data_IF_941566467725
#
_entry.id   IF_941566467725
#
_cell.length_a   1.000
_cell.length_b   1.000
_cell.length_c   1.000
_cell.angle_alpha   90.00
_cell.angle_beta   90.00
_cell.angle_gamma   90.00
#
_symmetry.space_group_name_H-M   'P 1'
#
loop_
_entity.id
_entity.type
_entity.pdbx_description
1 polymer ?
#
# COMPACT_ATOMS: atom_id res chain seq x y z
N UNK A 1 29.46 -16.81 -14.87
CA UNK A 1 28.39 -16.22 -15.29
C UNK A 1 28.16 -16.87 -16.99
N UNK A 2 27.08 -17.95 -16.95
CA UNK A 2 27.26 -18.26 -18.24
C UNK A 2 26.38 -17.05 -19.23
N UNK A 3 27.45 -17.11 -20.63
CA UNK A 3 26.82 -15.95 -21.40
C UNK A 3 25.43 -16.57 -21.48
N UNK A 4 24.39 -15.64 -22.04
CA UNK A 4 22.98 -16.33 -22.34
C UNK A 4 23.44 -16.39 -23.86
N UNK A 5 22.97 -18.06 -23.93
CA UNK A 5 23.13 -18.48 -25.28
C UNK A 5 22.35 -17.58 -26.30
N UNK A 6 23.10 -17.32 -27.42
CA UNK A 6 22.61 -16.38 -28.53
C UNK A 6 21.53 -17.14 -29.00
N UNK A 7 20.21 -16.69 -28.77
CA UNK A 7 19.24 -17.33 -29.62
C UNK A 7 19.51 -17.20 -31.12
N UNK A 8 20.06 -18.59 -31.60
CA UNK A 8 20.35 -18.08 -33.08
C UNK A 8 19.13 -18.19 -33.93
N UNK A 9 18.63 -16.66 -34.44
CA UNK A 9 17.38 -16.65 -35.54
C UNK A 9 17.94 -17.49 -36.28
N UNK A 10 17.24 -18.55 -35.94
CA UNK A 10 17.20 -19.18 -37.76
C UNK A 10 16.08 -18.18 -38.59
N UNK A 11 16.97 -18.19 -39.67
CA UNK A 11 16.16 -17.39 -41.33
C UNK A 11 14.80 -18.25 -41.81
N UNK A 12 13.99 -17.25 -41.35
CA UNK A 12 13.16 -17.57 -42.49
C UNK A 12 13.16 -18.85 -43.40
N UNK A 13 12.83 -20.26 -43.88
CA UNK A 13 12.92 -20.77 -44.90
C UNK A 13 12.62 -19.89 -46.30
N UNK A 14 13.44 -19.52 -46.94
CA UNK A 14 12.83 -18.53 -48.43
C UNK A 14 11.69 -19.48 -48.83
N UNK A 15 10.66 -19.01 -49.66
CA UNK A 15 8.99 -19.27 -50.12
C UNK A 15 9.76 -20.23 -50.78
N UNK A 16 10.20 -19.90 -51.66
CA UNK A 16 10.55 -20.76 -53.26
C UNK A 16 11.24 -22.29 -52.84
N UNK A 17 12.26 -22.46 -51.02
CA UNK A 17 12.49 -23.39 -50.94
C UNK A 17 11.29 -23.95 -50.37
N UNK A 18 10.53 -23.99 -49.69
CA UNK A 18 9.34 -24.02 -49.14
C UNK A 18 8.00 -24.99 -50.20
N UNK A 19 8.39 -24.17 -51.48
CA UNK A 19 7.63 -24.99 -52.31
C UNK A 19 7.91 -26.22 -53.17
N UNK A 20 9.21 -25.98 -52.60
CA UNK A 20 9.87 -27.76 -53.34
C UNK A 20 9.70 -28.74 -52.43
N UNK A 21 9.41 -28.73 -51.14
CA UNK A 21 9.23 -29.70 -49.98
C UNK A 21 7.87 -30.72 -50.52
N UNK A 22 8.25 -31.35 -49.73
CA UNK A 22 7.28 -32.81 -50.00
C UNK A 22 6.35 -32.30 -48.97
N UNK A 23 4.99 -32.52 -48.87
CA UNK A 23 4.16 -31.59 -48.11
C UNK A 23 4.22 -32.67 -46.53
N UNK A 24 5.05 -33.54 -46.89
CA UNK A 24 4.97 -34.19 -45.30
C UNK A 24 6.46 -33.45 -44.30
N UNK A 25 7.17 -33.13 -45.51
CA UNK A 25 8.47 -32.53 -44.78
C UNK A 25 7.94 -31.08 -44.36
N UNK A 26 7.33 -30.49 -45.14
CA UNK A 26 6.36 -29.18 -44.47
C UNK A 26 5.86 -29.43 -43.54
N UNK A 27 4.89 -30.25 -43.45
CA UNK A 27 4.20 -30.22 -42.27
C UNK A 27 5.04 -30.72 -40.91
N UNK A 28 5.97 -31.21 -41.21
CA UNK A 28 7.41 -31.56 -40.00
C UNK A 28 7.47 -30.21 -39.68
N UNK A 29 8.17 -29.57 -40.67
CA UNK A 29 8.47 -28.50 -40.07
C UNK A 29 8.22 -27.20 -39.36
N UNK A 30 6.52 -27.07 -39.88
CA UNK A 30 5.72 -26.39 -39.77
C UNK A 30 5.76 -26.66 -37.65
N UNK A 31 5.30 -28.19 -37.48
CA UNK A 31 5.69 -28.33 -36.12
C UNK A 31 6.34 -27.92 -35.62
N UNK A 32 7.58 -27.83 -36.00
CA UNK A 32 8.77 -27.85 -35.48
C UNK A 32 9.36 -26.51 -35.13
N UNK A 33 8.73 -25.10 -36.37
CA UNK A 33 8.52 -23.73 -36.23
C UNK A 33 7.63 -23.78 -34.84
N UNK A 34 6.71 -23.85 -34.66
CA UNK A 34 5.55 -23.84 -33.82
C UNK A 34 6.20 -24.14 -32.07
N UNK A 35 6.71 -25.44 -32.27
CA UNK A 35 7.10 -25.54 -31.13
C UNK A 35 8.52 -24.76 -30.60
N UNK A 36 9.06 -24.29 -31.70
CA UNK A 36 10.70 -23.40 -31.10
C UNK A 36 10.07 -22.35 -30.78
N UNK A 37 8.74 -21.65 -31.12
CA UNK A 37 8.29 -20.17 -31.14
C UNK A 37 8.01 -20.57 -29.69
N UNK A 38 7.04 -20.91 -29.65
CA UNK A 38 6.40 -21.65 -28.03
C UNK A 38 7.75 -21.83 -27.08
N UNK A 39 8.48 -22.46 -27.15
CA UNK A 39 9.62 -22.59 -26.23
C UNK A 39 10.12 -21.31 -25.87
N UNK A 40 10.29 -20.54 -27.24
CA UNK A 40 11.04 -18.85 -27.07
C UNK A 40 10.40 -18.23 -26.02
N UNK A 41 9.22 -17.96 -26.33
CA UNK A 41 8.13 -17.20 -25.96
C UNK A 41 8.02 -18.00 -24.06
N UNK A 42 7.88 -18.58 -23.91
CA UNK A 42 8.03 -19.67 -22.32
C UNK A 42 9.76 -19.27 -21.81
N UNK A 43 10.74 -18.89 -22.56
CA UNK A 43 11.93 -18.95 -22.12
C UNK A 43 12.50 -17.32 -21.71
N UNK A 44 11.54 -16.83 -22.56
CA UNK A 44 11.40 -14.82 -22.23
C UNK A 44 10.76 -14.89 -21.30
N UNK A 45 9.45 -15.67 -21.00
CA UNK A 45 8.64 -15.13 -19.90
C UNK A 45 9.07 -15.49 -18.56
N UNK A 46 9.84 -16.83 -19.11
CA UNK A 46 10.90 -17.25 -17.80
C UNK A 46 11.91 -16.14 -16.87
N UNK A 47 12.06 -15.84 -17.97
CA UNK A 47 13.21 -14.74 -17.86
C UNK A 47 12.90 -13.82 -17.20
N UNK A 48 11.82 -13.43 -17.72
CA UNK A 48 11.15 -11.89 -17.19
C UNK A 48 10.88 -12.25 -15.84
N UNK A 49 10.79 -13.64 -15.53
CA UNK A 49 10.18 -13.75 -13.78
C UNK A 49 11.26 -13.50 -13.24
N UNK A 50 12.35 -14.27 -13.49
CA UNK A 50 13.62 -14.37 -12.55
C UNK A 50 14.01 -12.70 -12.55
N UNK A 51 14.27 -12.16 -13.58
CA UNK A 51 14.93 -11.00 -13.46
C UNK A 51 13.83 -9.50 -12.49
N UNK A 52 12.87 -9.68 -12.16
CA UNK A 52 12.27 -9.49 -11.30
C UNK A 52 12.80 -8.86 -9.77
N UNK A 53 12.96 -7.53 -9.70
CA UNK A 53 13.58 -7.78 -8.02
C UNK A 53 12.17 -5.86 -8.02
N UNK A 54 12.67 -6.23 -6.35
CA UNK A 54 12.13 -5.02 -5.55
C UNK A 54 12.11 -3.56 -6.32
N UNK A 55 13.52 -3.31 -7.19
CA UNK A 55 13.89 -2.18 -7.45
C UNK A 55 12.55 -1.91 -9.06
N UNK A 56 12.60 -3.10 -9.41
CA UNK A 56 11.24 -2.74 -10.89
C UNK A 56 10.56 -3.54 -11.09
N UNK A 57 10.13 -4.14 -10.08
CA UNK A 57 8.76 -4.98 -9.83
C UNK A 57 7.16 -4.16 -8.40
N UNK A 58 7.67 -3.05 -8.62
CA UNK A 58 6.53 -2.65 -7.61
C UNK A 58 6.40 -3.37 -5.94
N UNK A 59 7.24 -4.94 -6.16
CA UNK A 59 7.03 -5.59 -5.46
C UNK A 59 8.30 -4.92 -3.86
N UNK A 60 7.74 -5.34 -2.52
CA UNK A 60 8.14 -4.91 -1.34
C UNK A 60 9.37 -5.63 -1.50
N UNK A 61 10.53 -4.91 -0.47
CA UNK A 61 11.91 -5.35 -0.86
C UNK A 61 12.36 -6.36 0.37
N UNK A 62 10.63 -6.64 0.77
CA UNK A 62 11.20 -7.89 1.67
C UNK A 62 11.02 -9.76 1.00
N UNK A 63 10.96 -9.14 -0.17
CA UNK A 63 10.51 -10.06 -1.40
C UNK A 63 11.81 -10.43 -2.18
N UNK A 64 12.86 -9.29 -1.89
CA UNK A 64 14.19 -9.71 -2.40
C UNK A 64 14.66 -10.79 -1.71
N UNK A 65 15.32 -12.16 -1.95
CA UNK A 65 15.45 -13.06 -1.23
C UNK A 65 16.82 -12.80 0.07
N UNK A 66 17.26 -13.32 0.44
CA UNK A 66 18.70 -12.45 1.42
C UNK A 66 19.68 -13.03 0.60
N UNK A 67 20.10 -13.53 -0.57
CA UNK A 67 21.25 -13.12 -1.68
C UNK A 67 21.30 -11.52 -2.54
N UNK A 68 20.24 -10.42 -1.91
CA UNK A 68 20.23 -9.48 -2.57
C UNK A 68 21.41 -8.58 -2.07
N UNK A 69 22.03 -8.71 -2.32
CA UNK A 69 23.19 -7.74 -2.12
C UNK A 69 22.87 -6.16 -0.95
N UNK A 70 22.77 -6.07 0.20
CA UNK A 70 22.07 -4.55 0.48
C UNK A 70 22.22 -3.40 -0.41
N UNK A 71 21.61 -2.63 -0.07
CA UNK A 71 21.64 -1.29 -0.62
C UNK A 71 22.48 -0.43 -0.17
N UNK A 72 23.51 0.39 -1.14
CA UNK A 72 25.06 0.91 -0.75
C UNK A 72 24.08 1.82 0.14
N UNK A 73 25.26 2.29 1.51
CA UNK A 73 24.82 3.75 2.10
C UNK A 73 24.50 4.53 1.56
N UNK A 74 23.47 5.68 1.88
CA UNK A 74 22.84 6.27 1.17
C UNK A 74 24.29 7.73 1.85
N UNK A 75 25.65 7.77 2.83
CA UNK A 75 26.29 8.06 3.38
C UNK A 75 25.68 9.51 4.26
N UNK A 76 23.81 9.64 4.37
CA UNK A 76 23.47 10.02 5.34
C UNK A 76 23.60 9.66 6.68
N UNK A 77 23.87 10.60 7.47
CA UNK A 77 23.28 10.60 9.14
C UNK A 77 22.13 10.24 8.83
N UNK A 78 21.86 9.02 9.73
CA UNK A 78 20.50 8.67 10.38
C UNK A 78 20.00 10.45 11.30
N UNK A 79 18.72 10.23 10.68
CA UNK A 79 17.86 11.70 11.65
C UNK A 79 17.16 12.26 10.61
N UNK A 80 16.53 13.58 11.13
CA UNK A 80 15.88 14.47 10.67
C UNK A 80 16.67 14.79 9.61
N UNK A 81 16.08 15.91 8.45
CA UNK A 81 17.29 17.07 7.07
C UNK A 81 17.85 17.82 8.39
N UNK A 82 18.57 18.44 8.34
CA UNK A 82 19.58 19.22 8.88
C UNK A 82 18.21 20.70 8.63
N UNK A 83 18.64 21.10 9.74
CA UNK A 83 17.54 22.11 10.43
C UNK A 83 15.81 21.78 10.39
N UNK A 84 15.93 20.38 10.28
CA UNK A 84 14.28 20.22 11.49
C UNK A 84 15.04 19.95 12.96
N UNK A 85 13.68 20.70 13.49
CA UNK A 85 13.44 20.68 14.83
C UNK A 85 12.71 19.23 14.96
N UNK A 86 13.62 18.46 16.00
CA UNK A 86 12.90 16.72 16.14
C UNK A 86 11.36 17.09 16.63
N UNK A 87 10.40 15.87 16.19
CA UNK A 87 8.95 16.25 16.15
C UNK A 87 8.78 15.96 17.89
N UNK A 88 9.01 16.44 18.40
CA UNK A 88 9.02 16.00 20.14
C UNK A 88 7.84 17.04 20.79
N UNK A 89 6.66 16.60 20.75
CA UNK A 89 5.39 17.25 21.29
C UNK A 89 6.17 17.98 22.67
N UNK A 90 5.62 19.59 22.98
CA UNK A 90 5.78 19.75 24.02
C UNK A 90 5.11 19.05 25.11
N UNK A 91 5.19 19.37 26.38
CA UNK A 91 4.21 18.88 27.04
C UNK A 91 3.58 19.87 27.80
N UNK A 92 2.29 19.93 27.31
CA UNK A 92 0.68 20.81 27.70
C UNK A 92 1.27 20.86 29.55
N UNK A 93 0.60 22.18 29.74
CA UNK A 93 0.82 22.87 31.11
C UNK A 93 -0.53 22.58 31.80
N UNK A 94 -0.25 22.26 33.25
CA UNK A 94 -0.77 21.52 33.69
C UNK A 94 -2.47 22.03 34.17
N UNK A 95 -2.56 23.51 34.03
CA UNK A 95 -3.76 23.97 33.44
C UNK A 95 -4.40 23.51 32.21
N UNK A 96 -4.06 22.95 31.39
CA UNK A 96 -4.53 22.05 30.13
C UNK A 96 -5.01 21.01 30.05
N UNK A 97 -4.32 20.39 31.40
CA UNK A 97 -4.99 19.36 31.17
C UNK A 97 -5.79 18.85 31.61
N UNK A 98 -6.72 17.55 31.10
CA UNK A 98 -8.44 17.11 31.73
C UNK A 98 -8.13 16.15 32.80
N UNK A 99 -6.99 15.58 33.21
CA UNK A 99 -7.04 15.03 34.94
C UNK A 99 -5.37 14.98 35.10
N UNK A 100 -4.68 14.43 36.19
CA UNK A 100 -3.50 14.23 36.23
C UNK A 100 -3.81 12.99 37.29
N UNK A 101 -2.94 11.55 37.10
CA UNK A 101 -2.58 10.70 37.39
C UNK A 101 -1.83 10.44 38.08
N UNK A 102 -1.25 10.31 39.74
CA UNK A 102 -0.01 10.14 40.07
C UNK A 102 -0.03 9.19 40.17
N UNK A 103 0.96 8.42 39.99
CA UNK A 103 1.60 6.43 39.82
C UNK A 103 2.95 6.30 40.61
N UNK A 104 2.61 5.72 41.91
CA UNK A 104 3.45 5.16 42.97
C UNK A 104 3.94 3.99 42.86
N UNK A 105 5.58 3.66 42.84
CA UNK A 105 5.87 1.78 43.00
C UNK A 105 5.15 1.93 44.61
N UNK A 106 4.70 0.39 44.32
CA UNK A 106 4.16 -0.40 45.87
C UNK A 106 5.31 -0.85 46.94
N UNK A 107 6.50 -1.17 45.59
CA UNK A 107 7.58 -1.62 46.36
C UNK A 107 8.91 -1.26 45.44
N UNK A 108 10.15 -1.40 46.23
CA UNK A 108 11.35 -1.32 45.79
C UNK A 108 11.87 -2.22 44.70
N UNK A 109 12.05 -2.55 43.48
CA UNK A 109 12.61 -3.15 42.60
C UNK A 109 13.77 -3.57 43.01
N UNK A 110 14.58 -3.06 43.91
CA UNK A 110 16.29 -4.07 44.11
C UNK A 110 15.90 -4.83 45.10
N UNK A 111 15.07 -4.40 46.53
CA UNK A 111 15.08 -5.23 48.03
C UNK A 111 13.01 -5.62 48.45
N UNK A 112 12.27 -5.26 47.16
CA UNK A 112 11.16 -5.83 47.63
C UNK A 112 10.46 -5.01 48.78
N UNK A 113 10.91 -4.21 49.72
CA UNK A 113 10.31 -3.62 50.98
C UNK A 113 8.91 -2.59 50.14
N UNK A 114 8.40 -2.43 50.90
CA UNK A 114 6.78 -1.55 51.02
C UNK A 114 7.08 -0.08 50.72
N UNK A 115 6.83 0.45 49.72
CA UNK A 115 7.07 2.02 49.00
C UNK A 115 6.33 3.18 49.87
N UNK A 116 5.84 4.12 50.60
CA UNK A 116 4.63 4.93 50.57
C UNK A 116 4.66 5.79 49.72
N UNK A 117 3.34 6.20 49.23
CA UNK A 117 3.22 7.10 48.12
C UNK A 117 3.30 8.46 48.50
N UNK A 118 4.74 8.58 49.04
CA UNK A 118 5.63 10.19 49.18
C UNK A 118 6.08 10.46 48.06
N UNK A 119 5.91 11.59 47.38
CA UNK A 119 7.16 12.64 46.91
C UNK A 119 8.39 12.63 47.55
N UNK A 120 9.68 12.18 47.00
CA UNK A 120 10.78 12.55 47.13
C UNK A 120 10.86 14.44 47.36
N UNK A 121 11.76 14.35 47.99
CA UNK A 121 11.96 16.14 48.30
C UNK A 121 12.99 16.64 47.34
N UNK A 122 12.11 17.61 46.35
CA UNK A 122 13.29 18.55 45.16
C UNK A 122 13.90 17.39 44.31
N UNK A 123 12.70 16.31 43.57
CA UNK A 123 12.85 15.80 42.94
C UNK A 123 11.39 15.61 42.00
N UNK A 124 11.48 16.09 40.87
CA UNK A 124 10.23 16.74 39.89
C UNK A 124 9.60 15.20 39.26
N UNK A 125 8.73 14.73 39.22
CA UNK A 125 7.99 13.38 38.56
C UNK A 125 8.78 13.52 37.53
N UNK A 126 8.51 12.04 37.15
CA UNK A 126 8.24 11.95 35.34
C UNK A 126 7.29 12.34 34.61
N UNK A 127 7.13 13.33 33.62
CA UNK A 127 6.44 13.28 32.82
C UNK A 127 6.05 12.97 31.94
N UNK A 128 4.87 12.08 31.41
CA UNK A 128 4.18 11.55 30.25
C UNK A 128 2.90 11.67 30.00
N UNK A 129 2.22 12.48 29.10
CA UNK A 129 1.24 13.03 28.96
C UNK A 129 0.55 12.05 27.69
N UNK A 130 -0.50 11.03 27.88
CA UNK A 130 -1.29 10.49 26.69
C UNK A 130 -2.31 11.61 26.39
N UNK A 131 -2.48 11.31 25.04
CA UNK A 131 -3.60 12.44 24.67
C UNK A 131 -4.53 11.15 23.49
N UNK A 132 -5.90 10.51 24.63
CA UNK A 132 -6.99 9.93 24.04
C UNK A 132 -8.37 10.72 23.80
N UNK A 133 -8.44 10.20 22.58
CA UNK A 133 -9.90 11.09 22.28
C UNK A 133 -11.03 10.24 23.03
N UNK A 134 -11.64 11.02 23.41
CA UNK A 134 -12.72 9.83 24.34
C UNK A 134 -14.05 9.74 23.54
N UNK A 135 -14.60 8.51 23.92
CA UNK A 135 -15.52 7.87 23.28
C UNK A 135 -16.53 8.74 22.06
N UNK A 136 -16.07 9.46 20.93
CA UNK A 136 -17.05 10.23 20.10
C UNK A 136 -18.28 9.23 19.45
N UNK A 137 -19.21 9.68 19.95
CA UNK A 137 -20.51 9.15 19.41
C UNK A 137 -20.29 10.26 17.83
N UNK A 138 -20.61 8.99 17.29
CA UNK A 138 -21.31 9.53 15.45
C UNK A 138 -22.16 10.40 15.36
N UNK A 139 -22.81 11.79 14.82
CA UNK A 139 -23.60 12.35 14.90
C UNK A 139 -24.52 11.26 13.09
N UNK A 140 -25.53 11.00 13.94
CA UNK A 140 -26.43 10.37 12.62
C UNK A 140 -27.67 11.61 11.91
N UNK A 141 -27.41 11.47 10.43
CA UNK A 141 -28.12 12.63 10.17
C UNK A 141 -29.45 11.63 9.22
N UNK A 142 -30.67 11.63 9.17
CA UNK A 142 -31.13 11.09 8.07
C UNK A 142 -31.75 12.22 7.09
N UNK A 143 -31.48 12.19 5.77
CA UNK A 143 -31.50 13.12 4.75
C UNK A 143 -32.81 12.49 4.07
N UNK A 144 -34.04 12.61 4.76
CA UNK A 144 -35.46 12.73 4.04
C UNK A 144 -35.37 13.86 3.00
N UNK A 145 -35.71 13.17 1.63
CA UNK A 145 -36.18 13.32 0.51
C UNK A 145 -37.58 13.56 -0.10
N UNK A 146 -38.58 14.63 0.51
CA UNK A 146 -39.96 14.02 0.47
C UNK A 146 -40.40 14.35 -1.60
N UNK A 147 -41.52 13.92 -1.59
CA UNK A 147 -42.26 13.88 -2.69
C UNK A 147 -43.12 14.59 -2.85
N UNK A 148 -43.14 15.36 -3.95
CA UNK A 148 -44.30 16.63 -3.58
C UNK A 148 -44.80 16.77 -5.60
N UNK A 149 -46.41 16.55 -5.52
CA UNK A 149 -46.84 16.88 -6.72
C UNK A 149 -46.84 17.91 -7.59
N UNK A 150 -46.27 17.94 -8.44
CA UNK A 150 -46.54 19.41 -9.27
C UNK A 150 -47.47 19.97 -9.54
N UNK A 151 -47.99 21.34 -8.93
CA UNK A 151 -49.24 21.54 -9.98
C UNK A 151 -49.38 22.11 -11.40
N UNK A 152 -48.59 22.18 -12.25
CA UNK A 152 -48.31 22.30 -13.55
C UNK A 152 -49.20 21.03 -14.33
N UNK A 153 -48.09 19.76 -13.93
CA UNK A 153 -48.64 18.36 -14.97
C UNK A 153 -48.86 17.55 -13.74
N UNK A 154 -48.92 17.29 -12.50
CA UNK A 154 -49.92 16.45 -11.74
C UNK A 154 -48.97 15.32 -11.43
N UNK A 155 -47.83 15.46 -11.71
CA UNK A 155 -46.32 14.33 -11.47
C UNK A 155 -45.86 14.43 -10.50
N UNK A 156 -45.22 13.22 -9.49
CA UNK A 156 -44.66 13.39 -8.81
C UNK A 156 -43.23 13.58 -8.57
N UNK A 157 -42.69 14.80 -7.99
CA UNK A 157 -41.11 15.17 -8.21
C UNK A 157 -40.66 14.80 -6.84
N UNK A 158 -39.14 14.28 -6.50
CA UNK A 158 -38.67 13.73 -5.69
C UNK A 158 -36.82 14.88 -5.63
N UNK A 159 -36.46 15.38 -4.73
CA UNK A 159 -35.22 15.72 -5.35
C UNK A 159 -34.49 14.33 -5.22
N UNK A 160 -33.48 14.52 -6.41
CA UNK A 160 -32.01 13.76 -6.16
C UNK A 160 -31.10 13.91 -5.25
N UNK A 161 -31.45 12.62 -4.43
CA UNK A 161 -30.68 12.92 -2.86
C UNK A 161 -28.99 12.82 -3.08
N UNK A 162 -28.40 13.68 -4.37
CA UNK A 162 -26.79 13.82 -4.35
C UNK A 162 -27.10 15.05 -4.03
N UNK A 163 -25.84 15.98 -2.89
CA UNK A 163 -25.44 17.28 -2.20
C UNK A 163 -24.83 17.81 -3.33
N UNK A 164 -24.95 17.25 -4.94
CA UNK A 164 -24.63 18.11 -5.96
C UNK A 164 -25.90 18.60 -6.79
N UNK A 165 -26.11 19.44 -7.37
CA UNK A 165 -27.07 20.29 -8.29
C UNK A 165 -27.05 19.33 -9.96
N UNK A 166 -28.26 18.51 -9.70
CA UNK A 166 -29.11 18.27 -10.89
C UNK A 166 -30.15 17.64 -10.39
N UNK A 167 -31.25 19.22 -10.55
CA UNK A 167 -32.75 18.56 -10.22
C UNK A 167 -33.67 17.96 -11.73
N UNK A 168 -34.14 16.41 -11.68
CA UNK A 168 -34.92 15.65 -12.33
C UNK A 168 -36.29 15.36 -12.17
N UNK A 169 -36.93 15.11 -13.03
CA UNK A 169 -38.24 14.49 -12.68
C UNK A 169 -39.03 12.93 -13.25
N UNK A 170 -38.69 12.18 -12.77
CA UNK A 170 -38.80 10.60 -12.78
C UNK A 170 -40.32 10.30 -12.36
N UNK A 171 -41.03 9.18 -13.45
CA UNK A 171 -42.22 8.34 -13.39
C UNK A 171 -41.70 7.72 -12.77
N UNK A 172 -42.84 6.79 -11.80
CA UNK A 172 -43.24 5.71 -11.60
C UNK A 172 -43.50 4.51 -12.24
N UNK A 173 -43.03 3.33 -12.69
CA UNK A 173 -43.19 2.36 -13.17
C UNK A 173 -43.58 1.37 -11.71
#
# INVERSE_FOLDING_TARGET
MSEPAELIELPELPQALRERMEPEVEAYVSVLEAQGHSLREQVARLQARLNQSSQNSSRPPSWDGPSVPPRPSSGRKRGGQPGHAGPQRALGAENELTRIEDHWPGACPACECGLPPVAAEGVAPLRQQGWELPPVRAEVVEHRYQAVRCPGCARWCRPSGRQRWRQGCWDRS
#
